data_IF_445856625668
#
_entry.id   IF_445856625668
#
_cell.length_a   1.000
_cell.length_b   1.000
_cell.length_c   1.000
_cell.angle_alpha   90.00
_cell.angle_beta   90.00
_cell.angle_gamma   90.00
#
_symmetry.space_group_name_H-M   'P 1'
#
loop_
_entity.id
_entity.type
_entity.pdbx_description
1 polymer ?
#
# COMPACT_ATOMS: atom_id res chain seq x y z
N UNK A 1 -1.14 6.77 -14.27
CA UNK A 1 -0.58 5.70 -13.52
C UNK A 1 0.79 5.40 -14.29
N UNK A 2 0.70 4.97 -15.59
CA UNK A 2 1.83 4.12 -16.08
C UNK A 2 2.92 5.34 -15.88
N UNK A 3 2.99 6.43 -16.24
CA UNK A 3 4.69 6.96 -16.15
C UNK A 3 5.04 6.59 -15.06
N UNK A 4 4.54 6.83 -13.68
CA UNK A 4 5.19 6.26 -12.38
C UNK A 4 5.47 4.95 -12.59
N UNK A 5 5.00 3.96 -12.99
CA UNK A 5 5.35 2.96 -13.32
C UNK A 5 6.92 2.80 -13.95
N UNK A 6 7.10 3.35 -14.73
CA UNK A 6 8.59 3.83 -15.47
C UNK A 6 9.40 4.32 -14.32
N UNK A 7 9.14 5.49 -13.44
CA UNK A 7 9.75 6.26 -12.77
C UNK A 7 9.83 5.80 -11.33
N UNK A 8 9.63 4.70 -11.35
CA UNK A 8 9.69 3.45 -10.16
C UNK A 8 9.12 2.42 -9.78
N UNK A 9 10.41 1.86 -11.36
CA UNK A 9 9.96 0.48 -12.04
C UNK A 9 11.88 0.14 -11.48
N UNK A 10 12.53 0.01 -10.50
CA UNK A 10 13.30 -0.60 -10.56
C UNK A 10 13.79 -1.31 -9.58
N UNK A 11 14.89 -2.64 -8.85
CA UNK A 11 15.16 -3.13 -8.11
C UNK A 11 14.96 -2.86 -6.70
N UNK A 12 14.34 -1.52 -6.58
CA UNK A 12 13.72 -1.14 -4.98
C UNK A 12 12.22 -0.89 -5.29
N UNK A 13 12.36 -1.20 -6.37
CA UNK A 13 10.59 -0.84 -6.14
C UNK A 13 9.83 -0.51 -7.74
N UNK A 14 8.30 -1.27 -8.15
CA UNK A 14 7.71 -2.47 -8.45
C UNK A 14 8.16 -3.72 -9.04
N UNK A 15 8.34 -4.94 -8.49
CA UNK A 15 7.16 -6.34 -8.52
C UNK A 15 7.30 -7.13 -6.97
N UNK A 16 5.96 -7.04 -6.94
CA UNK A 16 5.28 -7.78 -5.62
C UNK A 16 4.07 -7.64 -5.10
N UNK A 17 3.08 -6.82 -5.70
CA UNK A 17 1.59 -7.02 -5.41
C UNK A 17 0.92 -8.18 -6.69
N UNK A 18 0.24 -8.61 -5.94
CA UNK A 18 -0.66 -9.53 -6.45
C UNK A 18 -1.40 -8.99 -8.00
N UNK A 19 -0.83 -9.33 -9.14
CA UNK A 19 -1.25 -8.58 -10.26
C UNK A 19 -2.96 -8.54 -10.18
N UNK A 20 -3.31 -7.28 -9.91
CA UNK A 20 -5.39 -7.20 -10.07
C UNK A 20 -5.85 -8.14 -10.97
N UNK A 21 -5.16 -7.92 -12.54
CA UNK A 21 -5.60 -8.24 -14.08
C UNK A 21 -6.33 -9.59 -13.81
N UNK A 22 -6.34 -10.63 -13.13
CA UNK A 22 -7.06 -12.00 -13.61
C UNK A 22 -8.62 -11.82 -12.52
N UNK A 23 -8.30 -10.57 -11.66
CA UNK A 23 -9.36 -10.63 -11.55
C UNK A 23 -10.56 -9.25 -11.78
N UNK A 24 -9.99 -8.60 -11.80
CA UNK A 24 -10.48 -6.96 -12.60
C UNK A 24 -11.39 -7.18 -13.66
N UNK A 25 -12.77 -6.68 -12.81
CA UNK A 25 -13.81 -6.73 -13.88
C UNK A 25 -14.03 -4.90 -15.05
N UNK A 26 -12.98 -4.57 -14.48
CA UNK A 26 -13.10 -3.03 -14.98
C UNK A 26 -11.90 -2.49 -15.66
N UNK A 27 -11.64 -1.19 -15.59
CA UNK A 27 -10.38 -0.13 -15.92
C UNK A 27 -10.06 0.20 -14.48
N UNK A 28 -9.08 0.51 -14.16
CA UNK A 28 -8.18 1.06 -13.07
C UNK A 28 -8.85 2.37 -12.76
N UNK A 29 -9.84 2.99 -12.01
CA UNK A 29 -9.85 4.20 -11.80
C UNK A 29 -8.93 5.08 -11.11
N UNK A 30 -8.92 6.34 -11.42
CA UNK A 30 -7.67 7.23 -11.32
C UNK A 30 -8.22 7.53 -9.37
N UNK A 31 -7.42 8.15 -8.59
CA UNK A 31 -7.24 8.39 -7.45
C UNK A 31 -8.73 10.02 -7.18
N UNK A 32 -9.24 9.79 -6.48
CA UNK A 32 -10.09 11.22 -6.05
C UNK A 32 -8.65 12.33 -6.03
N UNK A 33 -9.23 13.28 -6.66
CA UNK A 33 -8.46 15.07 -6.52
C UNK A 33 -7.60 15.12 -5.23
N UNK A 34 -8.35 15.00 -4.19
CA UNK A 34 -8.11 15.24 -2.18
C UNK A 34 -7.43 14.07 -1.80
N UNK A 35 -7.18 13.01 -3.01
CA UNK A 35 -6.02 11.48 -2.44
C UNK A 35 -4.94 11.34 -3.28
N UNK A 36 -4.65 12.90 -4.50
CA UNK A 36 -3.86 12.30 -5.37
C UNK A 36 -2.49 12.73 -4.16
N UNK A 37 -2.37 13.12 -3.26
CA UNK A 37 -1.44 13.90 -1.79
C UNK A 37 -0.74 12.48 -1.43
N UNK A 38 -0.05 12.63 -0.43
CA UNK A 38 0.63 11.49 0.58
C UNK A 38 -0.80 10.80 1.72
N UNK A 39 -0.90 9.97 1.67
CA UNK A 39 -1.85 9.01 2.96
C UNK A 39 -1.50 8.07 3.24
N UNK A 40 -1.77 8.36 4.80
CA UNK A 40 -1.68 6.94 5.66
C UNK A 40 -2.61 5.80 5.53
N UNK A 41 -3.63 6.38 5.27
CA UNK A 41 -5.12 5.79 5.78
C UNK A 41 -5.82 6.05 4.37
N UNK A 42 -6.40 4.87 3.63
CA UNK A 42 -7.12 4.74 2.40
C UNK A 42 -8.49 3.90 2.52
N UNK A 43 -9.45 4.78 1.75
CA UNK A 43 -10.30 3.30 1.43
C UNK A 43 -10.55 2.42 0.69
N UNK A 44 -10.77 1.55 1.02
CA UNK A 44 -10.81 0.02 0.41
C UNK A 44 -11.96 -0.74 0.35
N UNK A 45 -12.74 -0.30 -0.83
CA UNK A 45 -14.29 -0.08 -0.94
C UNK A 45 -14.97 -1.32 -1.33
N UNK A 46 -15.65 -1.94 -0.65
CA UNK A 46 -16.51 -3.30 -1.43
C UNK A 46 -16.23 -3.49 -3.03
N UNK A 47 -16.03 -4.21 -3.21
CA UNK A 47 -15.96 -4.96 -5.00
C UNK A 47 -14.96 -4.22 -5.76
N UNK A 48 -13.98 -3.35 -5.07
CA UNK A 48 -12.68 -2.77 -5.71
C UNK A 48 -11.01 -3.37 -5.13
N UNK A 49 -10.05 -3.12 -5.86
CA UNK A 49 -9.12 -3.44 -6.09
C UNK A 49 -8.25 -1.72 -5.88
N UNK A 50 -7.78 -1.90 -4.33
CA UNK A 50 -7.23 -0.46 -4.41
C UNK A 50 -5.87 -0.82 -4.43
N UNK A 51 -5.23 -0.48 -5.19
CA UNK A 51 -3.57 0.20 -5.28
C UNK A 51 -2.80 0.95 -5.03
N UNK A 52 -2.18 0.95 -3.70
CA UNK A 52 -1.10 1.77 -2.66
C UNK A 52 0.28 1.93 -3.37
N UNK A 53 1.01 2.86 -3.44
CA UNK A 53 2.29 3.13 -3.34
C UNK A 53 2.75 3.43 -1.85
N UNK A 54 4.06 2.59 -1.60
CA UNK A 54 4.54 3.48 -0.13
C UNK A 54 6.16 2.96 -0.55
N UNK A 55 7.23 4.20 0.66
CA UNK A 55 8.30 4.20 0.61
C UNK A 55 8.85 3.89 1.98
N UNK A 56 8.99 2.61 1.89
CA UNK A 56 9.71 1.69 3.45
C UNK A 56 11.21 1.98 4.14
N UNK A 57 11.29 3.52 4.42
CA UNK A 57 12.27 4.13 4.99
C UNK A 57 12.59 4.20 6.60
N UNK A 58 13.54 4.13 6.62
CA UNK A 58 13.69 3.77 8.54
C UNK A 58 14.15 5.65 8.64
N UNK A 59 13.30 5.98 10.27
CA UNK A 59 13.88 7.20 10.61
C UNK A 59 15.27 6.98 10.69
N UNK A 60 16.41 8.55 10.54
CA UNK A 60 17.57 8.51 10.94
C UNK A 60 17.81 7.46 12.21
N UNK A 61 18.91 7.59 12.61
CA UNK A 61 19.63 6.29 13.58
C UNK A 61 18.79 4.99 14.50
N UNK A 62 17.53 4.77 13.12
CA UNK A 62 17.46 3.58 13.30
C UNK A 62 17.69 2.09 12.39
N UNK A 63 18.13 1.15 13.01
CA UNK A 63 18.80 0.19 12.61
C UNK A 63 17.78 -0.64 12.00
N UNK A 64 17.50 -1.14 10.43
CA UNK A 64 17.01 -2.49 10.47
C UNK A 64 17.24 -3.50 11.14
N UNK A 65 16.49 -4.31 10.99
CA UNK A 65 15.20 -4.66 10.51
C UNK A 65 14.07 -3.95 11.60
N UNK A 66 13.11 -3.33 11.30
CA UNK A 66 11.70 -2.66 11.94
C UNK A 66 10.53 -3.70 11.60
N UNK A 67 9.84 -3.61 12.62
CA UNK A 67 8.72 -4.25 12.37
C UNK A 67 7.54 -3.31 13.10
N UNK A 68 6.72 -2.96 11.82
CA UNK A 68 5.42 -2.35 11.89
C UNK A 68 4.04 -2.65 11.91
N UNK A 69 2.85 -2.05 11.79
CA UNK A 69 1.78 -2.82 11.27
C UNK A 69 0.53 -2.41 10.24
N UNK A 70 -0.14 -3.05 9.57
CA UNK A 70 -1.14 -2.37 8.68
C UNK A 70 -2.21 -3.08 9.24
N UNK A 71 -2.92 -2.36 9.11
CA UNK A 71 -4.02 -2.52 9.62
C UNK A 71 -5.71 -1.86 9.20
N UNK A 72 -7.09 -2.82 9.67
CA UNK A 72 -8.43 -2.18 9.24
C UNK A 72 -8.23 -1.05 10.24
N UNK A 73 -8.66 0.42 9.99
CA UNK A 73 -8.39 1.69 10.86
C UNK A 73 -10.15 1.82 11.59
N UNK A 74 -11.33 0.79 11.07
CA UNK A 74 -12.36 0.99 12.15
C UNK A 74 -12.02 -0.41 13.85
N UNK A 75 -12.02 0.33 14.92
CA UNK A 75 -11.30 -0.41 16.09
C UNK A 75 -12.07 -1.94 16.49
N UNK A 76 -13.18 -1.90 16.14
CA UNK A 76 -14.14 -3.11 16.33
C UNK A 76 -13.25 -4.03 15.24
N UNK A 77 -12.86 -3.90 13.98
CA UNK A 77 -12.65 -4.65 13.07
C UNK A 77 -10.88 -5.01 13.44
N UNK A 78 -10.03 -4.23 14.08
CA UNK A 78 -8.57 -4.27 14.37
C UNK A 78 -8.44 -5.28 15.49
N UNK A 79 -9.25 -4.80 16.66
CA UNK A 79 -9.41 -5.47 18.03
C UNK A 79 -10.28 -7.06 17.40
N UNK A 80 -10.50 -7.08 16.54
CA UNK A 80 -10.82 -8.79 16.00
C UNK A 80 -10.05 -9.33 14.73
N UNK A 81 -8.96 -9.03 15.31
CA UNK A 81 -7.91 -9.91 14.24
C UNK A 81 -7.49 -9.27 12.38
N UNK A 82 -8.26 -7.74 12.66
CA UNK A 82 -8.04 -7.45 11.02
C UNK A 82 -6.65 -6.77 11.34
N UNK A 83 -5.68 -6.80 11.48
CA UNK A 83 -3.89 -5.85 12.09
C UNK A 83 -3.16 -7.14 11.37
N UNK A 84 -2.14 -6.90 10.71
CA UNK A 84 -0.94 -7.76 10.27
C UNK A 84 0.51 -6.75 10.56
N UNK A 85 1.00 -7.99 10.89
CA UNK A 85 2.55 -7.16 11.15
C UNK A 85 3.39 -6.92 9.56
N UNK A 86 4.14 -6.66 9.33
CA UNK A 86 5.25 -6.25 8.29
C UNK A 86 6.40 -5.79 8.86
N UNK A 87 7.47 -6.25 8.12
CA UNK A 87 9.53 -6.02 8.42
C UNK A 87 10.00 -5.14 7.55
N UNK A 88 10.60 -4.16 8.08
CA UNK A 88 10.97 -3.45 6.82
C UNK A 88 12.88 -3.77 6.81
N UNK A 89 13.22 -4.22 6.24
CA UNK A 89 14.71 -5.00 5.89
C UNK A 89 15.48 -4.07 4.95
N UNK A 90 16.12 -4.27 5.12
CA UNK A 90 18.04 -3.35 4.42
C UNK A 90 17.21 -3.84 3.16
#
# INVERSE_FOLDING_TARGET
>A
MRSLRGSYGGPNGVPGGIDPTPFATGPMEPPDPSERGFKETVKANPGQLTTIRAKYDLPNGVAAPQTYVYHCHIIEHEDNDMMRPFTVVP
#
